data_IF_556108419282
#
_entry.id   IF_556108419282
#
_cell.length_a   1.000
_cell.length_b   1.000
_cell.length_c   1.000
_cell.angle_alpha   90.00
_cell.angle_beta   90.00
_cell.angle_gamma   90.00
#
_symmetry.space_group_name_H-M   'P 1'
#
loop_
_entity.id
_entity.type
_entity.pdbx_description
1 polymer ?
#
# COMPACT_ATOMS: atom_id res chain seq x y z
N UNK A 1 -0.26 -29.58 13.59
CA UNK A 1 -1.61 -28.96 12.05
C UNK A 1 -2.51 -28.92 12.17
N UNK A 2 -3.45 -30.07 12.43
CA UNK A 2 -5.11 -30.60 12.57
C UNK A 2 -5.64 -29.63 13.69
N UNK A 3 -5.10 -29.18 14.62
CA UNK A 3 -5.68 -28.18 15.53
C UNK A 3 -5.54 -26.48 15.02
N UNK A 4 -5.14 -26.50 14.42
CA UNK A 4 -4.95 -25.12 13.37
C UNK A 4 -5.94 -25.21 11.98
N UNK A 5 -5.32 -26.38 11.65
CA UNK A 5 -6.92 -26.26 10.74
C UNK A 5 -8.01 -26.24 10.95
N UNK A 6 -8.47 -27.35 11.68
CA UNK A 6 -9.44 -27.76 12.43
C UNK A 6 -10.39 -26.06 12.88
N UNK A 7 -9.57 -25.43 13.38
CA UNK A 7 -10.28 -23.95 14.02
C UNK A 7 -10.59 -23.24 12.88
N UNK A 8 -9.78 -23.12 11.77
CA UNK A 8 -9.56 -22.50 10.83
C UNK A 8 -10.83 -22.68 9.88
N UNK A 9 -10.91 -23.79 9.50
CA UNK A 9 -12.19 -24.53 9.36
C UNK A 9 -13.11 -24.25 9.81
N UNK A 10 -13.23 -24.18 11.02
CA UNK A 10 -14.74 -24.12 11.88
C UNK A 10 -15.19 -22.48 11.50
N UNK A 11 -13.84 -21.56 11.67
CA UNK A 11 -14.39 -19.97 10.93
C UNK A 11 -14.83 -20.10 9.98
N UNK A 12 -13.84 -21.04 8.76
CA UNK A 12 -14.69 -20.67 7.16
C UNK A 12 -16.39 -21.40 7.45
N UNK A 13 -16.32 -22.44 8.05
CA UNK A 13 -17.85 -22.92 7.94
C UNK A 13 -19.38 -22.14 7.92
N UNK A 14 -19.13 -20.61 7.98
CA UNK A 14 -20.11 -19.67 8.37
C UNK A 14 -21.27 -19.95 7.29
N UNK A 15 -20.53 -21.07 6.51
CA UNK A 15 -21.63 -20.99 5.83
C UNK A 15 -22.91 -20.96 5.34
N UNK A 16 -23.33 -21.37 6.46
CA UNK A 16 -24.76 -22.19 7.51
C UNK A 16 -25.78 -20.95 7.43
N UNK A 17 -24.87 -19.66 8.33
CA UNK A 17 -25.33 -18.71 8.36
C UNK A 17 -25.66 -17.89 7.22
N UNK A 18 -24.76 -17.48 5.95
CA UNK A 18 -24.19 -17.09 5.30
C UNK A 18 -25.50 -17.78 4.18
N UNK A 19 -25.88 -18.74 4.08
CA UNK A 19 -27.16 -19.53 3.40
C UNK A 19 -28.39 -18.51 3.99
N UNK A 20 -28.69 -19.18 5.23
CA UNK A 20 -29.55 -18.60 5.97
C UNK A 20 -29.95 -16.85 6.06
N UNK A 21 -28.61 -16.16 5.93
CA UNK A 21 -28.88 -14.29 5.56
C UNK A 21 -28.98 -14.34 3.98
N UNK A 22 -29.01 -15.11 2.87
CA UNK A 22 -29.33 -15.23 1.58
C UNK A 22 -28.04 -14.54 1.06
N UNK A 23 -27.11 -14.88 1.28
CA UNK A 23 -25.63 -14.76 1.15
C UNK A 23 -25.02 -15.68 0.46
N UNK A 24 -24.04 -15.90 -0.81
CA UNK A 24 -23.37 -16.86 -1.75
C UNK A 24 -22.22 -16.82 -1.66
N UNK A 25 -21.13 -17.74 -0.39
CA UNK A 25 -19.46 -17.49 -1.24
C UNK A 25 -19.22 -17.81 -2.23
N UNK A 26 -17.92 -16.88 -2.86
CA UNK A 26 -17.64 -17.58 -3.93
C UNK A 26 -15.95 -18.21 -3.70
N UNK A 27 -15.49 -19.74 -3.90
CA UNK A 27 -14.54 -20.17 -3.51
C UNK A 27 -13.46 -19.89 -5.03
N UNK A 28 -13.78 -19.56 -5.83
CA UNK A 28 -12.66 -18.92 -6.88
C UNK A 28 -12.33 -17.56 -6.99
N UNK A 29 -12.87 -16.56 -6.10
CA UNK A 29 -12.42 -15.02 -5.31
C UNK A 29 -11.73 -15.35 -3.95
N UNK A 30 -11.59 -16.88 -3.76
CA UNK A 30 -11.10 -16.94 -2.00
C UNK A 30 -10.04 -17.16 -1.98
N UNK A 31 -8.89 -16.46 -1.60
CA UNK A 31 -7.68 -17.43 -1.24
C UNK A 31 -7.06 -17.17 -0.03
N UNK A 32 -6.15 -18.30 0.34
CA UNK A 32 -5.58 -17.90 2.18
C UNK A 32 -4.03 -17.44 1.42
N UNK A 33 -3.74 -17.08 2.74
CA UNK A 33 -2.78 -16.02 2.97
C UNK A 33 -2.41 -16.95 4.43
N UNK A 34 -1.33 -17.76 4.41
CA UNK A 34 -0.85 -18.46 5.59
C UNK A 34 0.45 -17.51 6.34
N UNK A 35 -0.22 -16.47 7.16
CA UNK A 35 1.31 -15.84 7.66
C UNK A 35 1.83 -16.49 9.02
N UNK A 36 2.90 -16.79 8.69
CA UNK A 36 3.31 -17.68 9.70
C UNK A 36 4.94 -17.67 9.31
N UNK A 37 5.89 -18.10 10.26
CA UNK A 37 7.12 -18.58 10.53
C UNK A 37 7.68 -19.23 10.05
N UNK A 38 7.31 -20.58 10.06
CA UNK A 38 7.03 -21.97 10.01
C UNK A 38 7.29 -22.52 8.25
N UNK A 39 8.18 -22.97 8.02
CA UNK A 39 8.03 -23.07 6.68
C UNK A 39 7.45 -24.66 6.34
N UNK A 40 6.32 -24.72 5.30
CA UNK A 40 5.65 -26.07 4.90
C UNK A 40 4.43 -26.29 5.70
N UNK A 41 3.94 -25.32 6.17
CA UNK A 41 2.93 -25.46 7.10
C UNK A 41 1.40 -25.09 6.89
N UNK A 42 1.28 -25.31 5.38
CA UNK A 42 -0.07 -24.62 5.16
C UNK A 42 -1.04 -25.26 4.92
N UNK A 43 -2.37 -25.22 5.35
CA UNK A 43 -3.61 -25.18 5.75
C UNK A 43 -4.39 -25.69 5.07
N UNK A 44 -5.08 -27.21 4.26
CA UNK A 44 -6.01 -27.66 3.31
C UNK A 44 -7.03 -26.48 3.74
N UNK A 45 -8.13 -25.78 3.33
CA UNK A 45 -9.38 -24.98 3.62
C UNK A 45 -9.98 -25.50 1.94
N UNK A 46 -11.22 -25.42 3.26
CA UNK A 46 -12.39 -25.88 1.90
C UNK A 46 -13.45 -25.06 1.98
N UNK A 47 -14.39 -24.21 1.33
CA UNK A 47 -15.40 -23.67 1.48
C UNK A 47 -16.39 -24.54 0.60
N UNK A 48 -17.32 -25.03 1.05
CA UNK A 48 -18.30 -26.02 0.98
C UNK A 48 -17.27 -27.43 0.54
N UNK A 49 -17.29 -27.96 -0.54
CA UNK A 49 -16.81 -29.25 -1.26
C UNK A 49 -15.17 -28.47 -2.47
N UNK A 50 -14.61 -27.06 -2.31
CA UNK A 50 -13.79 -26.71 -3.16
C UNK A 50 -12.80 -26.34 -1.93
N UNK A 51 -11.49 -26.98 -2.36
CA UNK A 51 -10.59 -26.11 -1.91
C UNK A 51 -10.03 -25.19 -2.51
N UNK A 52 -9.62 -24.29 -1.39
CA UNK A 52 -9.26 -22.85 -1.08
C UNK A 52 -7.72 -22.91 -1.82
N UNK A 53 -7.51 -22.21 -2.87
CA UNK A 53 -5.83 -21.80 -3.20
C UNK A 53 -5.11 -21.24 -1.79
N UNK A 54 -3.90 -21.29 -1.56
CA UNK A 54 -2.56 -21.04 -0.93
C UNK A 54 -2.03 -20.04 -1.30
N UNK A 55 -1.83 -19.08 -1.03
CA UNK A 55 -1.02 -17.93 -2.21
C UNK A 55 -0.12 -17.58 -1.28
N UNK A 56 1.13 -16.39 -1.61
CA UNK A 56 2.09 -15.82 -1.32
C UNK A 56 1.63 -14.93 -0.82
N UNK A 57 0.83 -13.79 -1.41
CA UNK A 57 0.56 -12.88 -2.34
C UNK A 57 -1.26 -12.73 -2.36
N UNK A 58 -1.56 -11.57 -1.24
CA UNK A 58 -3.19 -11.16 -1.42
C UNK A 58 -3.54 -9.85 -1.42
N UNK A 59 -4.41 -9.44 -2.61
CA UNK A 59 -4.48 -8.38 -2.40
C UNK A 59 -5.87 -7.69 -1.60
N UNK A 60 -5.93 -7.32 -0.50
CA UNK A 60 -7.11 -6.48 0.36
C UNK A 60 -7.01 -5.30 0.51
N UNK A 61 -8.21 -4.19 -0.30
CA UNK A 61 -8.30 -3.18 0.01
C UNK A 61 -7.31 -2.65 -0.70
N UNK A 62 -7.06 -2.71 -1.45
CA UNK A 62 -6.25 -2.19 -2.26
C UNK A 62 -4.60 -2.41 -1.75
N UNK A 63 -4.54 -2.63 -0.55
CA UNK A 63 -3.13 -2.92 -0.36
C UNK A 63 -2.62 -4.67 -0.40
N UNK A 64 -1.45 -4.86 -0.77
CA UNK A 64 -1.14 -6.39 -0.96
C UNK A 64 -0.34 -7.13 -0.11
N UNK A 65 -0.62 -8.01 0.77
CA UNK A 65 -0.01 -8.55 1.73
C UNK A 65 0.65 -9.46 1.44
N UNK A 66 2.17 -9.57 1.53
CA UNK A 66 2.91 -11.18 1.39
C UNK A 66 3.08 -11.78 2.32
N UNK A 67 3.40 -13.33 2.43
CA UNK A 67 3.66 -14.45 3.86
C UNK A 67 3.99 -13.40 4.66
N UNK A 68 5.02 -12.85 4.73
CA UNK A 68 6.03 -12.50 5.34
C UNK A 68 5.64 -10.98 5.90
N UNK A 69 4.28 -10.76 5.52
CA UNK A 69 4.32 -9.51 5.89
C UNK A 69 5.48 -7.94 5.71
N UNK A 70 6.50 -8.15 5.00
CA UNK A 70 7.40 -7.45 4.48
C UNK A 70 7.17 -5.75 3.43
N UNK A 71 5.78 -6.49 2.88
CA UNK A 71 5.21 -5.52 1.96
C UNK A 71 6.24 -4.68 1.18
N UNK A 72 7.08 -5.79 0.66
CA UNK A 72 8.22 -5.54 -0.53
C UNK A 72 6.94 -5.24 -2.04
N UNK A 73 6.05 -6.35 -1.95
CA UNK A 73 5.26 -6.22 -3.54
C UNK A 73 4.56 -5.01 -3.20
N UNK A 74 3.80 -4.98 -2.19
CA UNK A 74 2.93 -3.36 -2.40
C UNK A 74 3.54 -2.44 -2.39
N UNK A 75 5.26 -2.27 -1.73
CA UNK A 75 6.17 -1.08 -1.86
C UNK A 75 6.69 -1.13 -3.96
N UNK A 76 6.70 -2.28 -4.22
CA UNK A 76 7.22 -2.37 -5.31
C UNK A 76 6.41 -1.78 -6.44
N UNK A 77 4.91 -2.56 -6.11
CA UNK A 77 3.61 -2.21 -6.65
C UNK A 77 3.30 -0.62 -6.51
N UNK A 78 3.04 -0.11 -5.72
CA UNK A 78 2.95 1.38 -6.04
C UNK A 78 4.00 2.31 -6.23
N UNK A 79 4.99 2.17 -6.49
CA UNK A 79 6.16 2.80 -7.20
C UNK A 79 6.33 2.91 -8.58
N UNK A 80 5.79 1.36 -8.65
CA UNK A 80 5.60 1.38 -10.70
C UNK A 80 4.57 2.27 -10.74
N UNK A 81 3.57 2.22 -9.94
CA UNK A 81 2.26 2.71 -10.33
C UNK A 81 2.51 4.50 -10.43
N UNK A 82 3.25 4.77 -9.59
CA UNK A 82 3.54 6.26 -8.85
C UNK A 82 4.79 6.85 -10.03
N UNK A 83 5.12 5.71 -10.54
CA UNK A 83 6.14 6.08 -11.83
C UNK A 83 5.30 6.82 -13.15
N UNK A 84 4.57 6.17 -13.48
CA UNK A 84 3.86 6.26 -14.33
C UNK A 84 2.75 7.26 -14.32
N UNK A 85 2.36 8.14 -13.55
CA UNK A 85 1.90 9.12 -12.62
C UNK A 85 2.85 10.18 -12.81
N UNK A 86 4.38 9.96 -12.44
CA UNK A 86 5.53 11.19 -12.54
C UNK A 86 5.84 11.28 -14.05
N UNK A 87 5.44 10.27 -14.83
CA UNK A 87 5.71 10.74 -16.34
C UNK A 87 4.57 12.08 -16.99
N UNK A 88 3.28 11.78 -16.01
CA UNK A 88 2.09 12.63 -16.31
C UNK A 88 2.58 13.84 -15.84
N UNK A 89 3.09 14.01 -14.76
CA UNK A 89 3.60 15.40 -13.67
C UNK A 89 4.63 16.03 -15.03
N UNK A 90 6.00 15.22 -15.60
CA UNK A 90 6.88 15.47 -16.59
C UNK A 90 6.62 16.35 -17.83
N UNK A 91 5.14 15.55 -18.16
CA UNK A 91 4.48 16.34 -19.29
C UNK A 91 4.05 17.39 -19.04
N UNK A 92 3.33 17.78 -17.75
CA UNK A 92 2.76 18.84 -17.15
C UNK A 92 3.47 19.89 -16.88
N UNK A 93 4.83 19.63 -16.60
CA UNK A 93 5.59 20.58 -16.45
C UNK A 93 6.86 20.95 -17.98
N UNK A 94 6.11 21.25 -18.61
CA UNK A 94 6.82 21.90 -20.08
C UNK A 94 7.34 23.16 -20.09
N UNK A 95 8.16 23.58 -20.34
CA UNK A 95 8.92 24.96 -20.51
C UNK A 95 7.88 26.24 -20.99
N UNK A 96 7.18 25.80 -22.15
CA UNK A 96 7.05 26.58 -23.10
C UNK A 96 5.35 26.38 -22.74
N UNK A 97 4.58 25.37 -22.46
CA UNK A 97 3.01 25.58 -22.36
C UNK A 97 2.56 25.00 -20.97
N UNK A 98 3.21 24.31 -19.55
CA UNK A 98 3.04 23.82 -18.53
C UNK A 98 2.64 24.53 -17.03
N UNK A 99 2.42 23.98 -17.06
CA UNK A 99 1.67 24.11 -15.59
C UNK A 99 2.43 25.35 -14.27
N UNK A 100 2.10 26.50 -13.67
CA UNK A 100 2.73 26.55 -12.55
C UNK A 100 2.90 25.88 -11.81
N UNK A 101 4.02 26.16 -10.54
CA UNK A 101 4.80 25.63 -9.69
C UNK A 101 3.64 25.04 -8.92
N UNK A 102 2.89 26.26 -8.62
CA UNK A 102 1.44 25.67 -7.39
C UNK A 102 0.62 24.93 -8.28
N UNK A 103 0.32 24.47 -9.31
CA UNK A 103 -0.40 23.49 -10.12
C UNK A 103 0.23 22.50 -9.91
N UNK A 104 1.56 22.17 -10.23
CA UNK A 104 1.93 20.81 -10.72
C UNK A 104 2.36 20.43 -8.99
N UNK A 105 2.53 21.65 -8.07
CA UNK A 105 2.28 20.81 -6.75
C UNK A 105 1.18 20.37 -5.96
N UNK A 106 -0.12 20.82 -6.43
CA UNK A 106 -1.01 20.45 -6.08
C UNK A 106 -1.69 19.12 -7.29
N UNK A 107 -1.18 19.06 -8.30
CA UNK A 107 -0.80 17.78 -9.31
C UNK A 107 -0.89 16.39 -8.13
N UNK A 108 0.97 17.24 -7.89
CA UNK A 108 1.61 16.31 -7.23
C UNK A 108 0.63 15.71 -5.94
N UNK A 109 0.47 16.86 -4.84
CA UNK A 109 0.25 16.18 -3.43
C UNK A 109 -1.30 15.04 -4.40
N UNK A 110 -2.53 15.49 -5.02
CA UNK A 110 -3.87 15.14 -5.00
C UNK A 110 -3.62 13.89 -5.83
N UNK A 111 -2.50 13.18 -6.41
CA UNK A 111 -2.30 11.89 -7.59
C UNK A 111 -1.49 10.88 -7.19
N UNK A 112 -0.23 11.31 -6.85
CA UNK A 112 1.11 10.48 -6.31
C UNK A 112 0.95 10.58 -4.97
N UNK A 113 0.87 11.81 -4.09
CA UNK A 113 1.34 11.64 -2.84
C UNK A 113 -0.01 10.81 -1.92
N UNK A 114 -1.06 10.97 -2.32
CA UNK A 114 -2.52 10.73 -1.90
C UNK A 114 -2.33 9.13 -2.14
N UNK A 115 -1.88 8.83 -2.94
CA UNK A 115 -1.70 7.45 -3.67
C UNK A 115 -0.57 6.38 -2.50
N UNK A 116 0.67 7.10 -2.31
CA UNK A 116 1.53 6.83 -1.22
C UNK A 116 0.46 6.53 0.30
N UNK A 117 0.06 7.64 0.42
CA UNK A 117 -0.37 8.08 2.14
C UNK A 117 -1.25 7.03 2.08
N UNK A 118 -2.11 6.46 1.11
CA UNK A 118 -3.24 5.37 1.19
C UNK A 118 -2.44 4.50 1.32
N UNK A 119 -2.87 3.65 2.91
CA UNK A 119 -2.48 2.41 3.48
C UNK A 119 -1.33 2.30 3.88
N UNK A 120 -0.38 3.95 4.19
CA UNK A 120 0.61 4.05 4.95
C UNK A 120 0.57 3.36 6.16
N UNK A 121 -0.61 3.30 7.32
CA UNK A 121 -0.85 3.15 8.49
C UNK A 121 -0.09 1.73 8.55
N UNK A 122 -0.56 1.00 7.66
CA UNK A 122 -0.52 -0.50 7.46
C UNK A 122 1.06 -1.06 6.83
N UNK A 123 1.07 -0.77 5.77
CA UNK A 123 2.82 -0.96 4.85
C UNK A 123 3.90 -0.12 5.77
N UNK A 124 3.35 0.63 6.65
CA UNK A 124 4.45 1.32 7.22
C UNK A 124 5.23 0.63 8.43
N UNK A 125 4.91 -0.07 8.94
CA UNK A 125 5.38 -1.42 9.58
C UNK A 125 6.61 -1.76 8.93
N UNK A 126 6.85 -2.02 7.48
CA UNK A 126 7.91 -2.68 6.66
C UNK A 126 9.18 -2.09 7.36
N UNK A 127 10.15 -2.38 6.49
CA UNK A 127 11.61 -2.60 7.42
C UNK A 127 12.17 -0.91 6.63
N UNK A 128 12.58 -0.43 7.00
CA UNK A 128 13.34 1.07 6.90
C UNK A 128 14.02 0.94 4.90
N UNK A 129 14.68 0.01 4.80
CA UNK A 129 15.21 -0.30 3.85
C UNK A 129 14.06 -0.66 2.88
N UNK A 130 12.66 -1.10 3.19
CA UNK A 130 11.68 -1.32 2.02
C UNK A 130 10.70 0.12 1.54
N UNK A 131 10.70 1.23 3.02
CA UNK A 131 10.28 2.50 2.72
C UNK A 131 10.87 3.41 1.84
N UNK A 132 12.46 3.26 2.21
CA UNK A 132 13.21 4.00 1.24
C UNK A 132 13.38 3.80 0.02
N UNK A 133 12.55 2.74 -0.71
CA UNK A 133 12.51 3.01 -1.88
C UNK A 133 11.58 3.65 -3.30
N UNK A 134 10.44 3.83 -2.09
CA UNK A 134 9.68 5.22 -2.62
C UNK A 134 10.15 6.63 -2.49
N UNK A 135 11.10 7.07 -1.58
CA UNK A 135 11.82 8.20 -1.41
C UNK A 135 11.91 8.81 -2.75
N UNK A 136 12.95 8.16 -3.81
CA UNK A 136 13.12 8.79 -4.75
C UNK A 136 12.52 9.41 -5.43
N UNK A 137 11.25 8.58 -5.84
CA UNK A 137 9.90 9.14 -6.51
C UNK A 137 9.50 10.22 -6.10
N UNK A 138 9.38 10.14 -4.46
CA UNK A 138 8.60 11.98 -3.68
C UNK A 138 9.96 12.67 -4.44
N UNK A 139 11.27 12.63 -3.95
CA UNK A 139 12.42 13.64 -4.02
C UNK A 139 12.58 14.31 -5.91
N UNK A 140 12.08 12.97 -6.65
CA UNK A 140 12.04 13.13 -8.28
C UNK A 140 10.60 14.33 -8.89
N UNK A 141 9.58 13.73 -8.33
CA UNK A 141 8.73 14.90 -8.18
C UNK A 141 8.88 16.27 -7.51
N UNK A 142 9.54 16.42 -6.43
CA UNK A 142 9.46 17.74 -5.90
C UNK A 142 10.59 18.72 -7.53
N UNK A 143 11.77 17.81 -7.68
CA UNK A 143 12.28 18.59 -8.66
C UNK A 143 11.90 18.90 -9.84
N UNK A 144 10.83 18.05 -10.36
CA UNK A 144 10.14 18.35 -11.18
C UNK A 144 8.91 19.59 -10.99
N UNK A 145 9.02 19.76 -10.01
CA UNK A 145 7.10 20.58 -9.61
C UNK A 145 8.09 22.28 -9.81
N UNK A 146 9.53 22.30 -8.18
CA UNK A 146 10.04 22.90 -8.29
C UNK A 146 10.86 23.74 -9.55
N UNK A 147 11.61 22.80 -10.49
CA UNK A 147 12.29 22.84 -11.67
C UNK A 147 13.47 22.89 -11.32
N UNK A 148 14.03 22.24 -9.70
CA UNK A 148 15.27 22.35 -9.58
C UNK A 148 16.21 21.58 -10.00
N UNK A 149 17.48 21.24 -10.21
CA UNK A 149 18.36 20.81 -10.92
C UNK A 149 18.40 19.40 -10.16
N UNK A 150 18.86 18.35 -10.73
CA UNK A 150 19.04 16.74 -10.18
C UNK A 150 19.89 16.80 -9.41
N UNK A 151 20.65 17.95 -9.04
CA UNK A 151 21.80 18.04 -7.85
C UNK A 151 21.73 18.59 -6.99
N UNK A 152 19.97 19.66 -6.67
CA UNK A 152 19.78 20.08 -5.36
C UNK A 152 19.50 19.24 -4.15
N UNK A 153 19.84 20.23 -2.86
CA UNK A 153 19.94 18.80 -2.27
C UNK A 153 18.44 18.96 -1.52
N UNK A 154 17.90 17.42 -1.08
CA UNK A 154 16.39 17.19 -0.94
C UNK A 154 16.21 18.17 0.56
N UNK A 155 17.10 18.29 1.05
CA UNK A 155 16.26 19.06 2.47
C UNK A 155 16.00 20.61 2.05
N UNK A 156 17.05 21.07 0.89
CA UNK A 156 16.29 22.20 0.38
C UNK A 156 14.94 22.25 -0.21
N UNK A 157 14.84 21.09 -1.05
CA UNK A 157 13.58 20.79 -2.29
C UNK A 157 12.30 20.63 -0.75
N UNK A 158 12.59 19.87 0.41
CA UNK A 158 11.45 19.88 1.40
C UNK A 158 11.10 21.55 1.73
N UNK A 159 11.96 22.19 2.06
CA UNK A 159 11.35 23.47 2.48
C UNK A 159 10.78 24.24 1.83
N UNK A 160 11.52 24.27 0.44
CA UNK A 160 11.22 24.70 -0.91
C UNK A 160 9.54 24.87 -1.27
N UNK A 161 9.55 23.44 -1.31
CA UNK A 161 7.99 22.76 -1.85
C UNK A 161 6.91 22.73 -1.01
N UNK A 162 7.30 23.45 0.21
CA UNK A 162 6.17 23.06 1.69
C UNK A 162 6.17 21.50 1.80
N UNK A 163 6.88 20.54 1.61
CA UNK A 163 6.65 18.98 1.67
C UNK A 163 7.72 18.77 2.58
N UNK A 164 6.83 17.65 3.52
CA UNK A 164 7.44 16.98 4.52
C UNK A 164 8.67 15.54 3.90
N UNK A 165 9.37 15.42 4.40
CA UNK A 165 9.68 13.90 4.25
C UNK A 165 8.88 12.80 3.96
N UNK A 166 8.56 11.65 3.84
CA UNK A 166 7.89 10.84 3.82
C UNK A 166 7.98 9.71 5.10
N UNK A 167 9.39 9.49 5.44
CA UNK A 167 9.33 8.98 6.97
C UNK A 167 8.33 9.77 8.08
N UNK A 168 8.61 11.21 8.40
CA UNK A 168 7.76 12.08 9.01
C UNK A 168 6.32 12.19 8.65
N UNK A 169 5.76 11.87 7.45
CA UNK A 169 4.31 11.50 7.04
C UNK A 169 3.96 10.45 7.38
N UNK A 170 4.54 9.32 7.15
CA UNK A 170 3.62 8.39 7.87
C UNK A 170 3.60 8.28 9.40
N UNK A 171 4.44 8.84 9.88
CA UNK A 171 4.54 8.83 11.59
C UNK A 171 3.24 9.69 11.65
N UNK A 172 3.34 10.76 11.43
CA UNK A 172 2.34 11.93 11.61
C UNK A 172 0.35 11.13 11.48
N UNK A 173 0.53 10.44 10.16
CA UNK A 173 -0.47 10.14 9.28
C UNK A 173 -1.21 8.97 10.32
N UNK A 174 0.24 8.02 10.79
CA UNK A 174 -0.05 6.61 11.84
C UNK A 174 -0.70 7.16 13.21
N UNK A 175 -0.39 8.32 13.88
CA UNK A 175 -0.50 9.09 14.73
C UNK A 175 -1.84 9.55 15.05
N UNK A 176 -2.05 10.75 13.93
CA UNK A 176 -3.38 10.57 13.29
C UNK A 176 -4.79 9.59 13.45
N UNK A 177 -4.35 8.36 13.06
CA UNK A 177 -5.12 7.46 13.11
C UNK A 177 -5.17 6.68 14.19
N UNK A 178 -4.46 6.85 14.94
CA UNK A 178 -3.95 6.28 16.31
C UNK A 178 -5.31 6.76 17.25
N UNK A 179 -5.08 8.30 17.35
CA UNK A 179 -6.46 8.83 17.96
C UNK A 179 -7.81 9.25 17.62
N UNK A 180 -7.51 8.80 16.23
CA UNK A 180 -8.75 8.83 15.69
C UNK A 180 -9.73 7.90 16.09
N UNK A 181 -9.23 6.17 16.07
CA UNK A 181 -9.15 5.32 17.10
C UNK A 181 -9.68 4.92 18.47
N UNK A 182 -8.89 5.65 18.46
CA UNK A 182 -9.06 5.75 20.44
C UNK A 182 -10.04 7.18 20.43
N UNK A 183 -10.04 7.79 20.30
CA UNK A 183 -11.54 8.79 20.53
C UNK A 183 -13.22 8.28 20.18
N UNK A 184 -13.21 6.79 19.79
CA UNK A 184 -14.08 6.49 19.22
C UNK A 184 -14.30 5.28 20.60
#
# INVERSE_FOLDING_TARGET
>A
MHLIERQLQIAINILTWCKHNGHTLSPSKSCVVHFCRKRGLDPDLYIGNQLIPVVNEVRFLGIIFDRKLTFLSHIRYLRKRCERLLNILKVLSNTSWGADRTSLLRIYESVILSRIDYGCVVYGSACASNLKKIDPLHHSALRICSGAFRTSPIDSLYVECFQMPLSLRRQKLSINYYFKVMSV
#
